data_IF_297003357918
#
_entry.id   IF_297003357918
#
_cell.length_a   1.000
_cell.length_b   1.000
_cell.length_c   1.000
_cell.angle_alpha   90.00
_cell.angle_beta   90.00
_cell.angle_gamma   90.00
#
_symmetry.space_group_name_H-M   'P 1'
#
loop_
_entity.id
_entity.type
_entity.pdbx_description
1 polymer ?
#
# COMPACT_ATOMS: atom_id res chain seq x y z
N UNK A 1 15.75 19.85 -8.54
CA UNK A 1 14.90 19.38 -8.79
C UNK A 1 13.98 20.63 -9.21
N UNK A 2 13.64 20.79 -10.84
CA UNK A 2 12.47 22.02 -10.72
C UNK A 2 11.31 21.48 -10.65
N UNK A 3 10.63 22.49 -10.47
CA UNK A 3 9.02 22.32 -9.79
C UNK A 3 8.07 22.18 -10.53
N UNK A 4 7.14 21.27 -11.49
CA UNK A 4 6.66 20.73 -12.34
C UNK A 4 5.76 21.94 -11.81
N UNK A 5 4.89 22.52 -12.79
CA UNK A 5 2.90 23.33 -12.64
C UNK A 5 2.27 23.13 -11.68
N UNK A 6 1.66 23.80 -11.13
CA UNK A 6 0.79 23.13 -10.55
C UNK A 6 -0.25 22.68 -11.37
N UNK A 7 -0.75 21.41 -10.36
CA UNK A 7 -1.72 20.38 -11.05
C UNK A 7 -2.75 21.24 -11.11
N UNK A 8 -3.51 21.24 -12.60
CA UNK A 8 -4.88 21.94 -13.19
C UNK A 8 -5.92 21.76 -12.19
N UNK A 9 -5.82 20.50 -11.55
CA UNK A 9 -7.14 20.05 -10.52
C UNK A 9 -6.66 20.09 -9.50
N UNK A 10 -5.87 20.18 -8.62
CA UNK A 10 -5.56 20.29 -7.21
C UNK A 10 -6.44 20.83 -6.36
N UNK A 11 -7.28 21.84 -6.66
CA UNK A 11 -8.12 22.28 -5.91
C UNK A 11 -9.56 21.97 -5.65
N UNK A 12 -9.95 20.70 -6.52
CA UNK A 12 -10.65 20.01 -6.34
C UNK A 12 -10.58 18.73 -6.43
N UNK A 13 -9.57 18.15 -6.87
CA UNK A 13 -9.24 16.81 -6.50
C UNK A 13 -8.82 16.33 -5.55
N UNK A 14 -9.28 15.25 -4.44
CA UNK A 14 -8.95 15.05 -2.66
C UNK A 14 -7.65 14.43 -2.94
N UNK A 15 -6.63 14.09 -3.90
CA UNK A 15 -5.46 13.15 -3.92
C UNK A 15 -4.47 13.69 -3.45
N UNK A 16 -4.92 15.36 -3.19
CA UNK A 16 -2.97 16.30 -2.89
C UNK A 16 -3.67 17.29 -2.42
N UNK A 17 -3.11 17.52 -1.05
CA UNK A 17 -3.24 18.49 -0.10
C UNK A 17 -2.44 19.91 -0.25
N UNK A 18 -1.05 19.46 -0.30
CA UNK A 18 0.09 20.03 -0.32
C UNK A 18 0.33 20.75 -1.75
N UNK A 19 -0.09 20.37 -2.81
CA UNK A 19 0.35 21.17 -4.37
C UNK A 19 0.61 22.59 -4.24
N UNK A 20 0.34 23.58 -2.95
CA UNK A 20 0.79 24.61 -3.47
C UNK A 20 1.93 25.10 -2.72
N UNK A 21 2.56 24.23 -2.02
CA UNK A 21 4.27 24.29 -1.35
C UNK A 21 4.94 23.74 -2.32
N UNK A 22 6.18 23.84 -2.32
CA UNK A 22 7.44 23.01 -3.02
C UNK A 22 7.76 22.02 -2.13
N UNK A 23 9.28 21.47 -2.71
CA UNK A 23 8.86 20.37 -1.79
C UNK A 23 9.74 20.26 -0.94
N UNK A 24 10.37 21.13 -0.34
CA UNK A 24 11.21 21.09 0.98
C UNK A 24 10.04 21.97 1.77
N UNK A 25 9.17 22.99 1.45
CA UNK A 25 7.80 23.25 2.13
C UNK A 25 7.29 22.21 3.08
N UNK A 26 7.19 21.01 2.15
CA UNK A 26 6.05 20.23 2.65
C UNK A 26 6.97 19.62 3.42
N UNK A 27 8.03 19.00 3.22
CA UNK A 27 9.17 17.95 4.10
C UNK A 27 8.97 18.99 5.45
N UNK A 28 9.35 20.27 5.94
CA UNK A 28 9.56 20.96 7.07
C UNK A 28 7.89 20.97 7.59
N UNK A 29 6.68 21.52 7.12
CA UNK A 29 5.56 21.25 7.51
C UNK A 29 5.01 20.06 8.25
N UNK A 30 5.76 18.72 7.40
CA UNK A 30 5.15 17.31 8.36
C UNK A 30 6.35 17.27 9.19
N UNK A 31 7.54 17.51 9.23
CA UNK A 31 8.29 17.88 10.58
C UNK A 31 7.27 17.90 11.51
N UNK A 32 7.65 19.75 11.39
CA UNK A 32 6.69 20.43 12.62
C UNK A 32 5.52 19.59 12.91
N UNK A 33 4.61 19.08 12.28
CA UNK A 33 3.73 18.34 12.37
C UNK A 33 3.84 17.20 13.01
N UNK A 34 4.35 16.08 13.09
CA UNK A 34 4.71 15.20 13.53
C UNK A 34 5.97 15.51 15.17
N UNK A 35 6.83 16.48 15.00
CA UNK A 35 7.18 16.67 16.36
C UNK A 35 6.53 17.27 17.41
N UNK A 36 4.82 18.21 16.92
CA UNK A 36 3.80 18.55 18.16
C UNK A 36 3.59 17.72 18.70
N UNK A 37 3.19 16.75 17.41
CA UNK A 37 2.29 15.29 17.92
C UNK A 37 2.97 14.34 18.97
N UNK A 38 4.43 14.54 18.62
CA UNK A 38 5.20 13.53 19.93
C UNK A 38 6.03 14.10 20.46
N UNK A 39 5.66 15.64 20.74
CA UNK A 39 6.74 15.91 21.66
C UNK A 39 6.65 15.54 23.73
N UNK A 40 5.93 14.96 23.88
CA UNK A 40 5.79 14.62 25.31
C UNK A 40 6.31 12.97 25.41
N UNK A 41 6.58 12.28 23.76
CA UNK A 41 6.81 11.12 24.28
C UNK A 41 8.54 11.12 23.71
N UNK A 42 9.08 11.61 22.40
CA UNK A 42 10.62 11.92 22.37
C UNK A 42 10.48 12.76 21.15
N UNK A 43 12.23 13.25 21.03
CA UNK A 43 12.42 14.02 20.14
C UNK A 43 12.22 13.12 18.81
N UNK A 44 11.87 14.00 18.04
CA UNK A 44 11.65 13.23 16.12
C UNK A 44 12.66 13.60 16.01
N UNK A 45 12.99 12.33 15.25
CA UNK A 45 14.29 12.24 14.49
C UNK A 45 13.86 13.28 12.81
N UNK A 46 15.26 13.94 12.16
CA UNK A 46 14.69 14.60 11.08
C UNK A 46 14.32 13.68 9.48
N UNK A 47 12.95 14.14 8.84
CA UNK A 47 12.01 13.57 8.22
C UNK A 47 12.86 12.78 7.08
N UNK A 48 12.76 11.61 6.41
CA UNK A 48 13.69 11.02 5.35
C UNK A 48 12.51 11.76 4.18
N UNK A 49 12.84 12.61 3.24
CA UNK A 49 12.13 12.67 2.21
C UNK A 49 12.60 11.88 0.76
N UNK A 50 12.02 12.13 -0.18
CA UNK A 50 12.15 11.08 -1.25
C UNK A 50 13.06 12.04 -2.53
N UNK A 51 13.97 11.44 -3.51
CA UNK A 51 14.65 12.22 -4.00
C UNK A 51 14.29 12.97 -5.02
N UNK A 52 12.84 12.07 -5.74
CA UNK A 52 12.00 12.72 -6.49
C UNK A 52 10.37 12.59 -5.90
N UNK A 53 9.62 13.47 -6.04
CA UNK A 53 8.59 13.80 -5.40
C UNK A 53 7.56 13.21 -6.50
N UNK A 54 7.77 13.67 -7.61
CA UNK A 54 6.93 13.14 -8.76
C UNK A 54 6.44 11.52 -9.41
N UNK A 55 5.46 11.37 -10.09
CA UNK A 55 5.17 9.77 -10.92
C UNK A 55 5.74 8.62 -9.65
N UNK A 56 5.60 9.08 -8.85
CA UNK A 56 6.05 7.82 -7.35
C UNK A 56 5.05 6.37 -7.38
N UNK A 57 3.69 6.98 -7.79
CA UNK A 57 2.79 6.09 -7.53
C UNK A 57 2.95 4.72 -8.63
N UNK A 58 3.12 3.66 -8.04
CA UNK A 58 3.51 2.06 -8.47
C UNK A 58 1.55 1.64 -8.84
N UNK A 59 0.91 1.98 -9.01
CA UNK A 59 -0.79 1.66 -8.40
C UNK A 59 -1.42 3.26 -8.51
N UNK A 60 -1.87 3.24 -9.34
CA UNK A 60 -2.99 3.99 -9.46
C UNK A 60 -4.20 3.59 -9.85
N UNK A 61 -5.21 3.97 -9.35
CA UNK A 61 -6.66 4.20 -9.57
C UNK A 61 -7.65 4.99 -10.09
N UNK A 62 -8.22 4.54 -11.02
CA UNK A 62 -9.54 6.28 -11.57
C UNK A 62 -10.74 5.62 -11.31
N UNK A 63 -11.79 6.23 -11.31
CA UNK A 63 -13.26 5.79 -11.37
C UNK A 63 -13.64 6.34 -12.82
N UNK A 64 -14.42 5.56 -13.22
CA UNK A 64 -14.92 5.98 -14.52
C UNK A 64 -16.42 6.45 -14.63
N UNK A 65 -17.04 7.27 -15.53
CA UNK A 65 -18.27 8.02 -15.64
C UNK A 65 -18.28 8.41 -16.75
N UNK A 66 -19.61 9.02 -17.43
CA UNK A 66 -19.90 9.37 -18.31
C UNK A 66 -20.78 10.82 -18.25
N UNK A 67 -19.82 11.79 -18.70
CA UNK A 67 -21.08 13.32 -18.63
C UNK A 67 -21.33 13.93 -19.85
N UNK A 68 -22.36 14.19 -20.35
CA UNK A 68 -22.87 14.51 -21.71
C UNK A 68 -22.26 13.39 -23.03
N UNK A 69 -22.79 12.23 -22.16
CA UNK A 69 -22.63 11.09 -23.45
C UNK A 69 -21.16 10.78 -23.81
N UNK A 70 -19.94 11.85 -23.41
CA UNK A 70 -18.58 11.63 -22.92
C UNK A 70 -17.82 10.50 -21.97
N UNK A 71 -17.37 9.55 -22.03
CA UNK A 71 -16.33 8.95 -21.16
C UNK A 71 -15.85 9.85 -20.29
N UNK A 72 -15.47 9.63 -18.93
CA UNK A 72 -14.47 10.28 -17.94
C UNK A 72 -13.95 9.57 -17.36
N UNK A 73 -12.77 9.99 -16.74
CA UNK A 73 -12.20 9.38 -15.96
C UNK A 73 -11.36 10.13 -14.96
N UNK A 74 -11.23 9.90 -13.75
CA UNK A 74 -10.34 10.20 -12.31
C UNK A 74 -10.34 10.11 -11.38
N UNK A 75 -10.54 11.02 -10.25
CA UNK A 75 -10.88 10.75 -8.81
C UNK A 75 -12.24 11.12 -8.60
N UNK A 76 -12.63 11.17 -7.51
CA UNK A 76 -13.64 11.74 -6.81
C UNK A 76 -13.47 13.22 -6.44
N UNK A 77 -14.17 14.21 -6.33
CA UNK A 77 -14.45 15.24 -5.65
C UNK A 77 -14.65 15.05 -3.94
N UNK A 78 -13.77 15.34 -3.08
CA UNK A 78 -14.09 14.37 -1.61
C UNK A 78 -15.70 15.29 -1.41
N UNK A 79 -15.52 13.56 -0.77
CA UNK A 79 -16.99 13.67 -0.05
C UNK A 79 -18.11 13.78 -1.14
N UNK A 80 -17.50 13.34 -2.29
CA UNK A 80 -18.89 13.07 -3.11
C UNK A 80 -18.86 11.72 -4.41
N UNK A 81 -19.71 11.97 -5.18
CA UNK A 81 -19.51 10.75 -6.30
C UNK A 81 -19.33 11.53 -7.64
N UNK A 82 -18.88 12.60 -7.30
CA UNK A 82 -19.01 13.85 -8.65
C UNK A 82 -16.68 13.20 -9.29
N UNK A 83 -16.91 13.07 -10.24
CA UNK A 83 -15.49 12.91 -10.65
C UNK A 83 -14.81 13.59 -11.67
N UNK A 84 -13.63 14.19 -11.02
CA UNK A 84 -12.52 15.40 -11.56
C UNK A 84 -11.93 14.70 -12.36
N UNK A 85 -12.22 15.39 -13.92
CA UNK A 85 -11.68 14.23 -15.17
C UNK A 85 -9.57 14.44 -14.77
N UNK A 86 -9.42 13.65 -15.00
CA UNK A 86 -7.59 13.41 -14.59
C UNK A 86 -7.34 13.34 -15.74
N UNK A 87 -6.40 13.59 -16.49
CA UNK A 87 -5.51 12.97 -17.97
C UNK A 87 -3.93 13.03 -17.93
N UNK A 88 -3.37 13.59 -16.87
CA UNK A 88 -2.35 13.12 -16.07
C UNK A 88 -1.97 14.27 -15.12
N UNK A 89 -2.08 12.40 -13.83
CA UNK A 89 -1.81 12.87 -12.93
C UNK A 89 -0.31 12.84 -12.65
N UNK A 90 0.53 13.94 -11.38
CA UNK A 90 1.52 14.36 -11.23
C UNK A 90 1.91 13.62 -10.19
N UNK A 91 1.59 12.83 -9.63
CA UNK A 91 2.23 11.73 -8.35
C UNK A 91 1.97 10.25 -9.10
N UNK A 92 1.15 9.83 -10.05
CA UNK A 92 0.99 9.32 -10.89
C UNK A 92 1.99 8.37 -11.50
N UNK A 93 2.58 7.37 -11.95
CA UNK A 93 3.31 6.73 -13.01
C UNK A 93 3.01 7.13 -14.35
N UNK A 94 3.63 7.83 -14.94
CA UNK A 94 3.38 8.30 -16.52
C UNK A 94 2.78 7.01 -17.31
N UNK A 95 3.22 6.10 -17.46
CA UNK A 95 2.84 4.30 -17.80
C UNK A 95 1.46 4.14 -17.53
N UNK A 96 1.02 4.62 -16.22
CA UNK A 96 0.16 4.17 -15.75
C UNK A 96 -1.29 5.56 -16.06
N UNK A 97 -0.51 6.77 -16.31
CA UNK A 97 -1.80 7.83 -16.73
C UNK A 97 -1.84 7.33 -18.08
N UNK A 98 -1.15 7.21 -19.07
CA UNK A 98 -0.98 6.47 -20.73
C UNK A 98 -1.67 5.56 -20.84
N UNK A 99 -2.01 4.57 -19.96
CA UNK A 99 -2.61 3.16 -20.35
C UNK A 99 -4.17 3.43 -19.71
N UNK A 100 -4.19 4.47 -18.86
CA UNK A 100 -6.02 4.84 -18.24
C UNK A 100 -6.42 5.35 -19.44
N UNK A 101 -5.34 6.42 -19.85
CA UNK A 101 -5.87 7.27 -21.25
C UNK A 101 -6.50 6.84 -22.36
N UNK A 102 -5.75 5.68 -22.76
CA UNK A 102 -5.88 4.85 -23.45
C UNK A 102 -7.00 3.45 -23.51
N UNK A 103 -7.21 2.99 -22.00
CA UNK A 103 -8.21 2.44 -21.85
C UNK A 103 -9.84 3.45 -22.47
N UNK A 104 -9.72 4.68 -21.52
CA UNK A 104 -10.84 5.74 -21.46
C UNK A 104 -10.93 6.12 -23.11
N UNK A 105 -10.28 6.07 -24.45
CA UNK A 105 -10.27 6.25 -25.44
C UNK A 105 -11.02 4.82 -26.00
N UNK A 106 -10.67 3.66 -25.75
CA UNK A 106 -11.38 2.41 -26.04
C UNK A 106 -12.73 2.06 -25.59
N UNK A 107 -12.92 2.60 -24.54
CA UNK A 107 -13.66 2.61 -23.80
C UNK A 107 -15.42 3.18 -24.41
N UNK A 108 -14.78 4.30 -25.17
CA UNK A 108 -15.29 5.55 -25.91
C UNK A 108 -15.58 4.27 -27.19
N UNK A 109 -14.86 4.15 -27.99
CA UNK A 109 -14.61 3.90 -29.48
C UNK A 109 -15.66 2.39 -29.06
N UNK A 110 -15.65 1.78 -28.26
CA UNK A 110 -16.27 0.49 -28.81
C UNK A 110 -17.40 0.48 -27.98
N UNK A 111 -17.88 1.76 -27.35
CA UNK A 111 -19.53 1.97 -26.84
C UNK A 111 -19.75 1.05 -25.27
N UNK A 112 -18.58 1.06 -24.84
CA UNK A 112 -18.77 0.07 -23.35
C UNK A 112 -19.29 1.01 -22.38
N UNK A 113 -20.38 0.59 -21.80
CA UNK A 113 -20.81 1.63 -20.37
C UNK A 113 -20.13 2.01 -19.48
N UNK A 114 -19.91 2.88 -19.11
CA UNK A 114 -19.53 2.99 -17.22
C UNK A 114 -20.76 2.94 -16.71
N UNK A 115 -20.25 2.15 -15.16
CA UNK A 115 -21.32 2.20 -14.50
C UNK A 115 -21.74 3.68 -13.31
N UNK A 116 -22.76 3.33 -13.49
CA UNK A 116 -23.97 4.82 -13.36
C UNK A 116 -24.18 4.20 -10.99
N UNK A 117 -23.66 4.60 -10.14
CA UNK A 117 -23.86 4.38 -8.90
C UNK A 117 -24.93 4.51 -8.77
N UNK A 118 -25.91 5.44 -9.12
CA UNK A 118 -26.81 5.98 -8.89
C UNK A 118 -27.92 4.64 -9.18
N UNK A 119 -28.11 4.61 -10.61
CA UNK A 119 -28.73 3.59 -11.26
C UNK A 119 -28.50 1.98 -10.80
N UNK A 120 -27.25 2.21 -10.25
CA UNK A 120 -26.85 0.93 -10.19
C UNK A 120 -26.33 -0.21 -11.20
N UNK A 121 -26.34 0.42 -12.65
CA UNK A 121 -25.90 -0.22 -13.63
C UNK A 121 -24.84 0.51 -14.43
N UNK A 122 -24.77 -0.55 -15.86
CA UNK A 122 -23.51 -0.41 -15.95
C UNK A 122 -22.11 -0.73 -16.59
N UNK A 123 -21.09 -1.33 -17.08
CA UNK A 123 -20.22 -2.12 -17.00
C UNK A 123 -19.11 -1.47 -16.56
N UNK A 124 -18.16 -0.52 -16.80
CA UNK A 124 -16.69 -0.20 -16.32
C UNK A 124 -17.05 0.54 -14.89
N UNK A 125 -16.31 0.72 -13.82
CA UNK A 125 -16.64 0.89 -12.59
C UNK A 125 -15.36 1.82 -12.82
N UNK A 126 -14.00 0.92 -12.35
CA UNK A 126 -12.77 1.39 -12.31
C UNK A 126 -11.84 1.05 -13.10
N UNK A 127 -10.71 1.90 -13.10
CA UNK A 127 -9.34 0.79 -14.05
C UNK A 127 -8.60 1.29 -12.45
N UNK A 128 -7.41 0.10 -12.68
CA UNK A 128 -6.66 0.08 -11.40
C UNK A 128 -5.20 -0.33 -12.10
N UNK A 129 -4.39 0.09 -12.73
CA UNK A 129 -2.65 0.26 -13.36
C UNK A 129 -1.89 0.12 -12.21
N UNK A 130 -0.95 -1.57 -11.89
CA UNK A 130 -0.22 -1.58 -11.39
C UNK A 130 1.33 -1.78 -12.06
N UNK A 131 2.19 -1.14 -11.50
CA UNK A 131 3.49 -1.22 -12.08
C UNK A 131 4.80 -1.55 -11.45
N UNK A 132 5.68 -2.40 -11.78
CA UNK A 132 6.75 -2.82 -11.22
C UNK A 132 7.83 -1.95 -11.87
N UNK A 133 8.64 -1.29 -10.85
CA UNK A 133 9.80 0.09 -11.07
C UNK A 133 10.76 -1.10 -12.08
N UNK A 134 10.85 -2.20 -11.39
CA UNK A 134 12.30 -2.92 -11.38
C UNK A 134 12.41 -3.86 -12.44
N UNK A 135 11.04 -4.28 -12.65
CA UNK A 135 11.05 -5.32 -14.06
C UNK A 135 9.70 -5.32 -14.67
N UNK A 136 9.35 -3.95 -15.08
CA UNK A 136 8.66 -3.21 -16.13
C UNK A 136 7.55 -4.08 -16.09
N UNK A 137 7.17 -5.04 -15.61
CA UNK A 137 5.29 -5.40 -15.28
C UNK A 137 4.53 -4.42 -15.07
N UNK A 138 3.40 -4.82 -16.17
CA UNK A 138 2.15 -4.00 -15.84
C UNK A 138 1.50 -4.51 -15.99
N UNK A 139 0.50 -4.79 -14.77
CA UNK A 139 -1.09 -5.42 -14.26
C UNK A 139 -2.47 -3.82 -14.58
N UNK A 140 -2.91 -4.60 -15.46
CA UNK A 140 -4.41 -3.88 -15.11
C UNK A 140 -5.35 -4.38 -14.69
N UNK A 141 -6.44 -3.52 -14.07
CA UNK A 141 -7.39 -4.41 -13.18
C UNK A 141 -8.80 -3.13 -13.73
N UNK A 142 -9.41 -4.01 -14.40
CA UNK A 142 -10.92 -3.65 -14.83
C UNK A 142 -11.79 -4.12 -13.81
N UNK A 143 -12.53 -3.08 -12.70
CA UNK A 143 -13.59 -3.11 -12.19
C UNK A 143 -14.68 -2.95 -12.56
N UNK A 144 -15.29 -3.75 -13.12
CA UNK A 144 -16.84 -4.13 -13.86
C UNK A 144 -18.16 -4.51 -12.97
N UNK A 145 -19.01 -3.66 -13.04
CA UNK A 145 -20.39 -4.17 -12.18
C UNK A 145 -21.23 -5.27 -12.75
N UNK A 146 -20.58 -5.73 -13.98
CA UNK A 146 -21.31 -7.09 -14.81
C UNK A 146 -19.96 -7.85 -15.01
N UNK A 147 -20.44 -9.46 -15.17
CA UNK A 147 -19.25 -10.41 -15.51
C UNK A 147 -19.22 -10.70 -17.23
N UNK A 148 -19.79 -9.61 -17.96
CA UNK A 148 -19.72 -9.60 -19.22
C UNK A 148 -19.14 -8.27 -19.70
N UNK A 149 -18.31 -8.11 -20.32
CA UNK A 149 -17.55 -6.76 -21.08
C UNK A 149 -17.95 -6.93 -22.64
N UNK A 150 -18.70 -6.08 -22.99
CA UNK A 150 -18.62 -6.07 -24.63
C UNK A 150 -17.57 -6.00 -25.64
N UNK A 151 -17.41 -6.51 -26.85
CA UNK A 151 -16.53 -6.36 -27.09
C UNK A 151 -15.12 -6.96 -26.31
N UNK A 152 -14.87 -7.57 -25.70
CA UNK A 152 -14.38 -7.86 -24.87
C UNK A 152 -12.69 -8.26 -25.72
N UNK A 153 -12.89 -9.15 -26.61
CA UNK A 153 -11.55 -9.62 -27.11
C UNK A 153 -10.99 -8.24 -28.32
N UNK A 154 -11.45 -8.06 -28.67
CA UNK A 154 -11.28 -6.53 -29.59
C UNK A 154 -10.63 -5.87 -28.65
N UNK A 155 -11.41 -5.28 -27.62
CA UNK A 155 -10.90 -4.29 -26.65
C UNK A 155 -9.26 -4.54 -26.26
N UNK A 156 -9.48 -5.98 -25.88
CA UNK A 156 -8.17 -6.66 -24.86
C UNK A 156 -7.10 -6.13 -26.42
N UNK A 157 -7.26 -6.84 -27.07
CA UNK A 157 -6.62 -6.93 -28.56
C UNK A 157 -6.01 -4.92 -28.36
N UNK A 158 -6.91 -4.40 -28.90
CA UNK A 158 -6.39 -3.18 -28.88
C UNK A 158 -5.41 -2.93 -28.16
N UNK A 159 -5.76 -2.85 -27.15
CA UNK A 159 -5.49 -2.39 -25.24
C UNK A 159 -3.52 -2.72 -26.00
N UNK A 160 -3.51 -4.07 -25.77
CA UNK A 160 -2.23 -5.11 -25.66
C UNK A 160 -1.65 -4.47 -27.02
N UNK A 161 -2.12 -4.19 -28.03
CA UNK A 161 -1.12 -3.59 -29.43
C UNK A 161 -0.93 -2.26 -28.85
N UNK A 162 -1.88 -1.56 -28.39
CA UNK A 162 -1.11 -0.29 -28.15
C UNK A 162 -0.07 -0.22 -27.33
N UNK A 163 -0.27 -1.29 -26.03
CA UNK A 163 0.76 -1.06 -24.97
C UNK A 163 1.03 -2.73 -24.77
N UNK A 164 2.49 -2.92 -25.61
CA UNK A 164 2.56 -4.03 -25.43
C UNK A 164 3.53 -4.76 -24.42
N UNK A 165 3.61 -3.71 -23.47
CA UNK A 165 4.40 -3.56 -22.15
C UNK A 165 3.53 -4.39 -20.95
N UNK A 166 1.91 -4.53 -20.93
CA UNK A 166 0.90 -4.98 -20.70
C UNK A 166 1.35 -6.24 -20.10
N UNK A 167 1.72 -6.89 -19.36
CA UNK A 167 2.07 -8.09 -18.98
C UNK A 167 0.95 -9.19 -18.30
N UNK A 168 -0.08 -8.58 -17.74
CA UNK A 168 -1.37 -9.09 -17.68
C UNK A 168 -2.58 -8.24 -17.44
N UNK A 169 -3.96 -8.58 -17.79
CA UNK A 169 -5.04 -7.84 -17.35
C UNK A 169 -5.61 -8.81 -16.67
N UNK A 170 -6.33 -7.83 -16.04
CA UNK A 170 -7.72 -9.02 -14.99
C UNK A 170 -9.17 -7.97 -15.01
N UNK A 171 -10.14 -8.72 -15.02
CA UNK A 171 -11.69 -8.04 -14.42
C UNK A 171 -11.65 -8.68 -13.46
N UNK A 172 -12.31 -7.64 -12.36
CA UNK A 172 -12.43 -7.36 -11.13
C UNK A 172 -14.08 -7.49 -11.32
N UNK A 173 -14.98 -8.31 -10.76
CA UNK A 173 -16.12 -8.17 -10.80
C UNK A 173 -16.84 -7.60 -9.44
N UNK A 174 -17.05 -6.37 -9.35
CA UNK A 174 -17.74 -5.41 -7.99
C UNK A 174 -19.34 -5.17 -8.48
N UNK A 175 -20.25 -5.59 -8.28
CA UNK A 175 -21.40 -5.69 -8.26
C UNK A 175 -21.94 -5.18 -7.68
N UNK A 176 -21.89 -4.82 -6.00
CA UNK A 176 -21.98 -5.24 -4.58
C UNK A 176 -21.84 -3.13 -4.53
N UNK A 177 -23.13 -2.91 -3.58
CA UNK A 177 -23.06 -1.54 -2.88
C UNK A 177 -21.82 -1.16 -1.76
N UNK A 178 -20.86 -1.02 -1.95
CA UNK A 178 -19.57 -1.02 -1.20
C UNK A 178 -18.78 0.34 -1.49
N UNK A 179 -17.95 0.49 -0.80
CA UNK A 179 -17.36 1.56 -0.91
C UNK A 179 -15.48 1.18 -1.38
N UNK A 180 -15.67 -0.23 -1.17
CA UNK A 180 -14.62 -0.91 -1.94
C UNK A 180 -14.29 -1.25 -3.29
N UNK A 181 -13.37 -0.79 -3.47
CA UNK A 181 -12.72 -1.02 -5.60
C UNK A 181 -13.24 -2.35 -5.57
N UNK A 182 -11.93 -2.92 -5.25
CA UNK A 182 -11.94 -4.45 -5.65
C UNK A 182 -13.05 -5.65 -4.73
N UNK A 183 -13.56 -6.36 -5.28
CA UNK A 183 -14.22 -7.52 -4.95
C UNK A 183 -13.17 -8.73 -4.78
N UNK A 184 -13.57 -10.29 -4.46
CA UNK A 184 -12.79 -11.55 -4.02
C UNK A 184 -13.06 -11.84 -5.25
N UNK A 185 -13.99 -11.48 -6.70
CA UNK A 185 -14.08 -11.98 -7.95
C UNK A 185 -12.92 -11.53 -8.80
N UNK A 186 -12.31 -12.50 -9.19
CA UNK A 186 -10.82 -12.25 -10.39
C UNK A 186 -11.23 -13.15 -11.38
N UNK A 187 -11.42 -12.43 -12.17
CA UNK A 187 -10.98 -13.09 -14.18
C UNK A 187 -10.27 -12.86 -15.00
N UNK A 188 -9.09 -13.49 -14.99
CA UNK A 188 -7.60 -13.63 -16.30
C UNK A 188 -7.81 -13.54 -17.23
N UNK A 189 -7.89 -11.98 -18.01
CA UNK A 189 -8.67 -11.68 -19.17
C UNK A 189 -7.06 -11.95 -20.37
N UNK A 190 -5.62 -11.51 -20.01
CA UNK A 190 -4.57 -11.62 -20.39
C UNK A 190 -3.99 -12.08 -19.19
N UNK A 191 -2.41 -12.66 -19.86
CA UNK A 191 -1.38 -13.29 -19.08
C UNK A 191 -1.26 -13.77 -18.03
N UNK A 192 -0.38 -13.58 -17.00
CA UNK A 192 -0.25 -14.60 -15.65
C UNK A 192 -1.02 -14.46 -14.42
N UNK A 193 -1.99 -13.11 -14.53
CA UNK A 193 -2.83 -12.94 -13.34
C UNK A 193 -2.21 -12.58 -12.35
N UNK A 194 -0.78 -11.99 -12.55
CA UNK A 194 0.09 -11.38 -11.57
C UNK A 194 1.29 -10.39 -11.91
N UNK A 195 1.99 -9.61 -11.44
CA UNK A 195 3.30 -9.05 -11.64
C UNK A 195 4.21 -9.34 -10.66
N UNK A 196 5.71 -9.06 -10.88
CA UNK A 196 6.66 -9.45 -9.90
C UNK A 196 7.29 -8.07 -9.95
N UNK A 197 8.27 -7.87 -8.48
CA UNK A 197 8.55 -6.59 -7.92
C UNK A 197 9.92 -6.72 -7.74
N UNK A 198 11.03 -6.44 -7.83
CA UNK A 198 12.33 -6.73 -6.79
C UNK A 198 12.46 -5.49 -5.26
N UNK A 199 12.32 -5.82 -4.46
CA UNK A 199 12.88 -4.80 -3.13
C UNK A 199 13.60 -5.64 -2.63
N UNK A 200 14.43 -5.11 -1.65
CA UNK A 200 15.67 -5.29 -1.25
C UNK A 200 16.41 -7.09 -1.77
N UNK A 201 16.90 -6.84 -2.99
CA UNK A 201 17.51 -7.63 -3.57
C UNK A 201 16.13 -8.85 -3.83
N UNK A 202 15.47 -9.04 -2.72
CA UNK A 202 14.14 -10.17 -3.68
C UNK A 202 12.93 -10.15 -4.29
N UNK A 203 12.78 -11.35 -4.60
CA UNK A 203 11.29 -10.79 -5.79
C UNK A 203 10.29 -11.21 -5.18
N UNK A 204 9.14 -10.25 -5.79
CA UNK A 204 7.83 -10.52 -4.75
C UNK A 204 6.73 -10.34 -6.01
N UNK A 205 5.90 -11.52 -5.70
CA UNK A 205 4.89 -11.65 -6.61
C UNK A 205 4.05 -11.15 -6.05
N UNK A 206 2.74 -10.26 -6.59
CA UNK A 206 1.90 -9.08 -6.53
C UNK A 206 0.23 -9.45 -7.29
N UNK A 207 -0.42 -10.63 -6.33
CA UNK A 207 -1.40 -10.82 -6.82
C UNK A 207 -2.93 -9.44 -6.97
N UNK A 208 -3.27 -9.30 -7.65
CA UNK A 208 -3.85 -8.13 -7.93
C UNK A 208 -5.07 -7.71 -6.38
N UNK A 209 -5.43 -8.57 -5.24
CA UNK A 209 -5.89 -8.39 -3.98
C UNK A 209 -4.83 -7.42 -2.99
N UNK A 210 -3.67 -7.94 -3.24
CA UNK A 210 -2.33 -7.71 -2.37
C UNK A 210 -1.96 -6.30 -2.03
N UNK A 211 -1.96 -6.20 -0.79
CA UNK A 211 -1.42 -4.71 -0.44
C UNK A 211 0.26 -5.11 -1.04
N UNK A 212 0.80 -3.62 -1.63
CA UNK A 212 1.93 -3.51 -1.33
C UNK A 212 2.37 -2.14 -1.75
N UNK A 213 3.48 -1.44 -0.77
CA UNK A 213 3.87 -0.28 -0.64
C UNK A 213 3.35 0.69 -2.14
N UNK A 214 3.29 2.02 -2.25
CA UNK A 214 2.98 2.34 -3.58
C UNK A 214 4.10 3.30 -4.31
N UNK A 215 4.73 3.57 -3.08
CA UNK A 215 6.08 4.50 -3.87
C UNK A 215 7.28 3.23 -3.65
N UNK A 216 7.92 2.48 -4.32
CA UNK A 216 9.17 2.05 -5.06
C UNK A 216 10.40 2.17 -4.69
N UNK A 217 10.24 3.88 -4.78
CA UNK A 217 12.10 4.08 -4.52
C UNK A 217 11.73 4.44 -3.03
N UNK A 218 10.39 5.00 -2.36
CA UNK A 218 10.49 5.13 -0.85
C UNK A 218 10.93 3.64 -0.04
N UNK A 219 10.05 2.74 -0.42
CA UNK A 219 9.47 1.76 0.35
C UNK A 219 10.79 1.13 1.19
N UNK A 220 11.93 1.07 0.17
CA UNK A 220 13.74 0.32 0.34
C UNK A 220 13.72 1.51 1.89
N UNK A 221 13.59 2.25 1.67
CA UNK A 221 14.14 3.10 2.79
C UNK A 221 13.65 3.21 3.93
N UNK A 222 12.07 2.90 4.32
CA UNK A 222 11.11 2.84 5.24
C UNK A 222 11.31 1.28 5.48
N UNK A 223 11.73 0.41 4.86
CA UNK A 223 11.79 -0.99 5.35
C UNK A 223 13.15 -0.91 5.64
N UNK A 224 14.17 -0.56 5.30
CA UNK A 224 15.37 -0.60 5.68
C UNK A 224 16.12 -0.03 6.83
N UNK A 225 15.58 1.29 7.05
CA UNK A 225 15.10 1.95 8.44
C UNK A 225 14.48 1.09 9.34
N UNK A 226 12.92 0.86 9.31
CA UNK A 226 12.48 0.29 10.73
C UNK A 226 13.89 -0.98 10.88
N UNK A 227 14.31 -2.27 10.12
CA UNK A 227 14.94 -3.49 10.31
C UNK A 227 16.34 -3.11 11.17
N UNK A 228 16.81 -1.29 10.51
CA UNK A 228 18.04 -1.27 10.73
C UNK A 228 17.75 -0.51 12.63
N UNK A 229 17.08 0.23 13.08
CA UNK A 229 16.70 0.54 14.07
C UNK A 229 16.08 -1.17 15.01
N UNK A 230 15.51 -2.07 14.53
CA UNK A 230 15.62 -3.13 15.21
C UNK A 230 16.94 -3.86 15.72
N UNK A 231 17.78 -3.44 15.12
CA UNK A 231 19.03 -4.01 15.76
C UNK A 231 19.03 -5.73 15.48
N UNK A 232 18.23 -6.47 14.50
CA UNK A 232 18.54 -8.38 14.81
C UNK A 232 19.78 -8.50 14.94
N UNK A 233 19.68 -9.44 16.05
CA UNK A 233 20.66 -10.29 16.02
C UNK A 233 19.92 -11.48 15.48
N UNK A 234 21.11 -13.02 14.56
CA UNK A 234 21.20 -14.19 13.89
C UNK A 234 20.32 -15.19 14.99
N UNK A 235 20.17 -15.02 16.66
CA UNK A 235 19.23 -15.88 17.71
C UNK A 235 18.09 -15.19 17.80
N UNK A 236 17.27 -14.22 17.13
CA UNK A 236 16.45 -13.64 17.59
C UNK A 236 15.51 -14.05 16.86
N UNK A 237 14.15 -14.28 17.29
CA UNK A 237 12.97 -14.94 16.75
C UNK A 237 12.03 -13.57 15.97
N UNK A 238 11.62 -12.82 15.36
CA UNK A 238 10.96 -12.49 14.90
C UNK A 238 9.29 -12.39 14.60
N UNK A 239 8.53 -11.51 14.91
CA UNK A 239 6.90 -11.47 14.39
C UNK A 239 7.00 -10.71 13.55
N UNK A 240 6.73 -11.08 12.50
CA UNK A 240 5.93 -9.56 11.40
C UNK A 240 4.54 -9.45 11.31
N UNK A 241 4.10 -9.02 11.99
CA UNK A 241 2.55 -8.81 12.26
C UNK A 241 2.20 -7.51 11.63
N UNK A 242 0.96 -7.67 10.74
CA UNK A 242 0.22 -7.26 9.66
C UNK A 242 0.91 -7.55 8.44
N UNK A 243 1.81 -8.52 8.21
CA UNK A 243 2.87 -9.24 7.49
C UNK A 243 2.82 -8.53 5.55
N UNK A 244 1.33 -8.91 5.01
CA UNK A 244 1.07 -8.23 4.14
C UNK A 244 1.12 -9.82 3.03
N UNK A 245 2.12 -9.72 1.91
CA UNK A 245 2.98 -10.39 1.15
C UNK A 245 4.06 -11.22 1.37
N UNK A 246 4.82 -10.20 2.97
CA UNK A 246 6.40 -11.00 3.70
C UNK A 246 6.85 -10.07 3.25
N UNK A 247 6.76 -8.72 2.63
CA UNK A 247 7.73 -7.76 2.31
C UNK A 247 8.58 -7.77 3.71
N UNK A 248 8.30 -7.03 4.98
CA UNK A 248 9.15 -6.78 5.85
C UNK A 248 10.25 -8.58 6.27
N UNK A 249 9.13 -9.33 6.52
CA UNK A 249 9.76 -10.51 7.03
C UNK A 249 10.85 -11.16 6.72
N UNK A 250 10.56 -11.43 4.44
CA UNK A 250 11.27 -12.04 3.96
C UNK A 250 12.59 -10.84 3.79
N UNK A 251 12.43 -9.70 3.91
CA UNK A 251 13.77 -8.40 3.66
C UNK A 251 14.64 -8.96 5.27
N UNK A 252 14.17 -8.92 6.28
CA UNK A 252 15.32 -9.19 7.55
C UNK A 252 15.52 -10.58 7.76
N UNK A 253 14.65 -11.93 6.97
CA UNK A 253 14.96 -13.29 7.23
C UNK A 253 16.38 -13.62 7.54
N UNK A 254 17.43 -13.24 6.81
CA UNK A 254 18.79 -13.59 6.61
C UNK A 254 19.44 -13.24 7.60
N UNK A 255 19.04 -12.18 8.63
CA UNK A 255 19.51 -11.41 9.39
C UNK A 255 19.15 -12.09 11.29
N UNK A 256 17.73 -13.12 10.94
CA UNK A 256 17.36 -14.23 12.04
C UNK A 256 17.30 -15.15 12.04
N UNK A 257 16.74 -15.74 12.95
CA UNK A 257 17.02 -17.51 13.21
C UNK A 257 15.59 -17.67 12.66
N UNK A 258 14.64 -17.37 13.05
CA UNK A 258 13.35 -17.25 12.67
C UNK A 258 12.17 -16.20 12.32
N UNK A 259 11.32 -15.97 11.35
CA UNK A 259 10.24 -15.26 10.92
C UNK A 259 8.87 -15.43 10.83
N UNK A 260 8.07 -15.20 11.37
CA UNK A 260 6.92 -15.53 11.85
C UNK A 260 6.09 -14.88 11.25
N UNK A 261 5.52 -14.19 10.37
CA UNK A 261 4.43 -13.20 9.26
C UNK A 261 2.90 -13.86 9.39
N UNK A 262 2.20 -13.12 10.20
CA UNK A 262 1.00 -12.76 10.55
C UNK A 262 -0.19 -12.16 9.60
N UNK A 263 -0.81 -12.74 8.78
CA UNK A 263 -1.53 -11.74 8.06
C UNK A 263 -3.38 -11.78 8.04
N UNK A 264 -4.32 -11.25 8.03
CA UNK A 264 -5.55 -11.83 8.18
C UNK A 264 -6.02 -12.03 6.60
N UNK A 265 -5.18 -11.66 5.28
CA UNK A 265 -5.43 -11.88 4.20
C UNK A 265 -5.27 -13.30 3.76
N UNK A 266 -6.01 -14.00 3.39
CA UNK A 266 -5.36 -15.52 2.63
C UNK A 266 -4.57 -15.41 1.42
N UNK A 267 -5.13 -14.61 0.09
CA UNK A 267 -4.72 -14.30 -0.50
C UNK A 267 -2.67 -13.98 -0.24
N UNK A 268 -2.87 -12.82 0.25
CA UNK A 268 -1.64 -12.37 0.39
C UNK A 268 -0.98 -13.53 1.31
N UNK A 269 -1.10 -14.01 2.31
CA UNK A 269 -0.47 -15.65 2.83
C UNK A 269 0.01 -15.97 1.62
N UNK A 270 -0.79 -16.63 0.96
CA UNK A 270 -0.32 -17.66 -0.54
C UNK A 270 0.65 -16.73 -1.17
N UNK A 271 0.65 -15.53 -1.43
CA UNK A 271 1.59 -15.02 -2.20
C UNK A 271 2.97 -14.92 -0.95
N UNK A 272 3.15 -14.46 0.32
CA UNK A 272 4.13 -14.58 1.11
C UNK A 272 4.86 -15.98 1.21
N UNK A 273 4.24 -17.07 1.00
CA UNK A 273 4.49 -18.34 0.77
C UNK A 273 5.59 -18.51 -0.53
N UNK A 274 5.08 -18.16 -1.54
CA UNK A 274 5.03 -18.09 -2.85
C UNK A 274 6.52 -17.66 -2.86
N UNK A 275 6.47 -15.46 -2.61
CA UNK A 275 7.63 -15.39 -1.83
C UNK A 275 9.06 -15.83 -1.80
N UNK A 276 8.83 -16.55 -0.13
CA UNK A 276 9.53 -17.47 0.63
C UNK A 276 10.42 -18.36 -0.69
N UNK A 277 9.47 -19.45 -1.35
CA UNK A 277 9.66 -20.24 -2.25
C UNK A 277 10.90 -19.42 -3.43
N UNK A 278 10.27 -18.44 -3.91
CA UNK A 278 10.71 -17.78 -4.92
C UNK A 278 12.57 -17.56 -4.28
N UNK A 279 12.35 -16.95 -3.34
CA UNK A 279 13.57 -16.50 -2.49
C UNK A 279 14.53 -17.03 -2.46
N UNK A 280 13.63 -18.65 -1.85
CA UNK A 280 14.63 -19.63 -1.14
C UNK A 280 15.05 -19.33 0.42
N UNK A 281 14.34 -18.78 0.85
CA UNK A 281 13.93 -18.23 2.36
C UNK A 281 13.71 -19.23 3.21
N UNK A 282 13.91 -20.09 3.83
CA UNK A 282 13.74 -21.34 4.58
C UNK A 282 13.11 -21.33 5.94
N UNK A 283 13.63 -20.13 6.56
CA UNK A 283 13.51 -19.53 7.97
C UNK A 283 12.02 -18.81 8.17
N UNK A 284 11.38 -18.49 7.13
CA UNK A 284 10.11 -17.52 6.80
C UNK A 284 8.74 -18.64 7.45
N UNK A 285 8.04 -18.41 8.41
CA UNK A 285 6.61 -19.11 8.35
C UNK A 285 5.64 -18.09 8.37
N UNK A 286 4.59 -18.35 7.58
CA UNK A 286 3.31 -17.36 7.41
C UNK A 286 2.18 -18.30 7.79
N UNK A 287 1.54 -17.46 8.43
CA UNK A 287 0.35 -18.18 9.27
C UNK A 287 -1.05 -17.10 8.61
N UNK A 288 -2.51 -17.52 8.43
CA UNK A 288 -3.39 -16.11 7.90
C UNK A 288 -4.33 -16.35 9.20
N UNK A 289 -4.64 -15.35 9.78
CA UNK A 289 -4.67 -15.78 11.64
C UNK A 289 -4.90 -13.92 11.50
N UNK A 290 -6.20 -13.73 12.53
CA UNK A 290 -5.66 -11.90 13.00
C UNK A 290 -4.78 -11.92 13.88
N UNK A 291 -4.10 -10.95 13.81
CA UNK A 291 -2.92 -10.88 14.54
C UNK A 291 -2.90 -10.42 16.14
N UNK A 292 -4.18 -10.19 17.02
CA UNK A 292 -3.99 -10.36 17.77
C UNK A 292 -4.50 -11.58 18.61
N UNK A 293 -5.43 -12.37 17.69
CA UNK A 293 -5.74 -13.78 18.37
C UNK A 293 -4.34 -14.63 18.04
N UNK A 294 -3.67 -14.34 17.29
CA UNK A 294 -2.02 -14.84 17.10
C UNK A 294 -1.05 -14.93 18.08
N UNK A 295 -0.87 -13.33 18.34
CA UNK A 295 0.11 -13.38 19.93
C UNK A 295 -0.97 -13.58 21.00
N UNK A 296 -2.29 -13.93 21.36
CA UNK A 296 -2.93 -14.12 22.30
C UNK A 296 -2.70 -15.84 22.38
N UNK A 297 -2.22 -16.41 21.50
CA UNK A 297 -1.31 -17.80 21.32
C UNK A 297 -0.66 -18.42 21.80
N UNK A 298 0.06 -17.29 21.09
CA UNK A 298 1.99 -17.31 21.38
C UNK A 298 1.97 -16.57 22.88
N UNK A 299 1.33 -16.12 23.73
CA UNK A 299 1.64 -15.88 25.53
C UNK A 299 0.81 -17.04 25.91
N UNK A 300 -0.28 -17.49 25.62
CA UNK A 300 -0.31 -18.76 26.30
C UNK A 300 0.43 -19.87 26.50
N UNK A 301 1.04 -20.35 25.35
CA UNK A 301 2.27 -21.29 24.89
C UNK A 301 3.74 -20.81 25.19
N UNK A 302 3.42 -19.51 26.19
CA UNK A 302 5.08 -18.78 26.65
C UNK A 302 6.01 -18.97 25.70
N UNK A 303 5.75 -18.65 24.27
CA UNK A 303 6.38 -18.95 23.65
C UNK A 303 7.49 -17.79 23.59
N UNK A 304 8.86 -17.48 22.62
CA UNK A 304 10.02 -16.79 22.89
C UNK A 304 9.99 -16.19 22.21
N UNK A 305 9.85 -14.67 21.84
CA UNK A 305 9.92 -13.85 20.85
C UNK A 305 10.69 -12.25 21.12
N UNK A 306 11.63 -12.71 20.53
CA UNK A 306 12.61 -11.41 20.91
C UNK A 306 12.04 -10.18 19.80
N UNK A 307 11.60 -9.90 18.96
CA UNK A 307 10.97 -8.76 18.40
C UNK A 307 9.91 -8.94 17.75
N UNK A 308 9.00 -7.55 17.81
CA UNK A 308 7.53 -7.82 16.24
C UNK A 308 7.98 -6.51 16.29
N UNK A 309 7.97 -6.59 14.73
CA UNK A 309 7.81 -5.65 13.37
C UNK A 309 6.20 -5.57 13.09
N UNK A 310 5.69 -4.09 13.74
CA UNK A 310 3.95 -4.23 12.74
C UNK A 310 3.85 -3.33 12.15
N UNK A 311 2.82 -3.56 11.17
CA UNK A 311 2.93 -2.25 10.37
C UNK A 311 1.29 -2.39 10.06
N UNK A 312 0.57 -1.49 11.12
CA UNK A 312 -1.37 -1.90 11.42
C UNK A 312 -1.66 -1.10 10.26
N UNK A 313 -3.19 -1.12 9.92
CA UNK A 313 -4.12 -0.31 9.17
C UNK A 313 -3.96 0.96 9.64
N UNK A 314 -4.86 2.20 8.92
CA UNK A 314 -4.74 3.49 9.46
C UNK A 314 -5.81 3.42 11.22
N UNK A 315 -6.35 2.52 11.48
CA UNK A 315 -6.96 2.29 12.17
C UNK A 315 -6.18 1.94 13.72
N UNK A 316 -5.01 1.62 13.80
CA UNK A 316 -4.15 1.62 14.48
C UNK A 316 -3.75 -0.13 14.76
N UNK A 317 -3.32 -0.73 16.18
CA UNK A 317 -3.51 -1.51 16.16
C UNK A 317 -4.81 -1.69 17.50
N UNK A 318 -5.36 -2.70 17.73
CA UNK A 318 -6.65 -3.20 18.64
C UNK A 318 -5.79 -3.21 19.55
N UNK A 319 -6.80 -2.74 20.80
CA UNK A 319 -6.47 -3.51 22.55
C UNK A 319 -6.42 -4.64 22.51
N UNK A 320 -6.65 -5.57 21.94
CA UNK A 320 -6.39 -6.74 21.84
C UNK A 320 -5.38 -7.17 21.55
N UNK A 321 -4.82 -6.82 20.29
CA UNK A 321 -3.11 -6.91 19.57
C UNK A 321 -2.57 -6.64 21.06
N UNK A 322 -2.39 -5.28 21.69
CA UNK A 322 -1.81 -4.74 22.27
C UNK A 322 -1.43 -5.10 23.87
N UNK A 323 -2.40 -5.69 24.16
CA UNK A 323 -2.55 -6.59 25.17
C UNK A 323 -1.75 -7.63 25.00
N UNK A 324 -2.24 -8.56 24.25
CA UNK A 324 -1.25 -9.78 23.53
C UNK A 324 0.19 -9.63 23.52
N UNK A 325 0.71 -8.22 22.82
CA UNK A 325 1.65 -7.65 22.71
C UNK A 325 2.95 -7.18 24.09
N UNK A 326 1.88 -6.75 24.78
CA UNK A 326 2.45 -6.74 25.87
C UNK A 326 2.48 -7.92 26.65
N UNK A 327 1.56 -9.30 26.90
CA UNK A 327 2.18 -10.21 27.66
C UNK A 327 3.15 -11.07 26.64
N UNK A 328 3.04 -11.09 25.89
CA UNK A 328 4.44 -11.64 24.97
C UNK A 328 5.66 -11.21 25.40
N UNK A 329 6.11 -9.73 26.11
CA UNK A 329 7.12 -9.43 26.29
C UNK A 329 8.04 -9.65 25.67
N UNK A 330 8.15 -8.66 23.91
CA UNK A 330 9.26 -9.22 23.54
C UNK A 330 9.85 -8.14 23.79
N UNK A 331 11.59 -8.02 23.33
CA UNK A 331 12.68 -7.49 23.81
C UNK A 331 12.81 -5.73 23.39
N UNK A 332 12.44 -5.86 22.06
CA UNK A 332 11.81 -4.91 20.84
C UNK A 332 10.76 -5.03 20.36
N UNK A 333 10.29 -3.73 19.91
CA UNK A 333 8.96 -3.56 19.08
C UNK A 333 9.17 -2.17 17.86
N UNK A 334 9.01 -2.52 16.72
CA UNK A 334 9.33 -1.70 15.97
C UNK A 334 7.84 -1.47 15.08
N UNK A 335 7.35 -0.27 15.34
CA UNK A 335 5.98 -0.21 14.85
C UNK A 335 5.89 1.19 13.95
N UNK A 336 5.86 0.52 12.53
CA UNK A 336 5.34 1.74 11.21
C UNK A 336 3.82 2.16 11.31
N UNK A 337 3.64 3.03 11.01
CA UNK A 337 2.46 3.46 11.09
C UNK A 337 2.22 5.01 9.78
N UNK A 338 1.17 4.27 9.05
CA UNK A 338 0.94 5.29 8.03
C UNK A 338 -0.28 7.10 8.73
N UNK A 339 -0.47 6.28 10.38
CA UNK A 339 -1.53 7.29 10.75
C UNK A 339 -0.70 7.89 12.09
N UNK A 340 0.14 8.58 12.39
CA UNK A 340 0.97 9.37 13.55
C UNK A 340 -0.13 9.40 14.97
N UNK A 341 -1.49 9.86 14.59
CA UNK A 341 -2.32 9.80 15.33
C UNK A 341 -2.72 8.53 16.12
N UNK A 342 -3.24 7.59 15.49
CA UNK A 342 -3.59 6.29 16.09
C UNK A 342 -1.66 5.84 16.48
N UNK A 343 -0.85 5.94 16.38
CA UNK A 343 0.22 5.33 16.64
C UNK A 343 0.50 5.69 18.15
N UNK A 344 0.39 6.93 17.84
CA UNK A 344 0.66 7.67 19.10
C UNK A 344 -0.77 7.55 20.78
N UNK A 345 -1.56 7.09 20.11
CA UNK A 345 -2.39 6.61 21.18
C UNK A 345 -1.70 5.06 21.37
N UNK A 346 -1.36 4.34 20.77
CA UNK A 346 -0.90 3.18 20.95
C UNK A 346 0.32 2.95 21.80
N UNK A 347 1.08 3.65 21.43
CA UNK A 347 2.27 4.17 22.15
C UNK A 347 2.32 4.72 23.30
N UNK A 348 1.32 5.01 24.03
CA UNK A 348 0.83 5.63 25.42
C UNK A 348 0.49 4.31 26.16
N UNK A 349 -0.54 3.58 25.34
CA UNK A 349 -0.73 2.02 25.69
C UNK A 349 0.78 1.04 26.39
N UNK A 350 1.48 1.36 25.58
CA UNK A 350 2.90 0.62 25.21
C UNK A 350 4.09 1.32 26.50
N UNK A 351 3.43 2.31 26.29
CA UNK A 351 4.85 3.41 27.47
C UNK A 351 4.04 3.12 28.94
N UNK A 352 3.03 2.95 29.27
CA UNK A 352 2.03 2.46 30.04
C UNK A 352 2.27 1.23 30.77
N UNK A 353 2.98 0.31 29.50
CA UNK A 353 2.96 -1.31 29.92
C UNK A 353 4.09 -1.90 29.77
N UNK A 354 5.34 -0.92 30.20
CA UNK A 354 6.55 -1.46 30.74
C UNK A 354 8.03 -1.25 29.62
N UNK A 355 7.12 -0.63 28.52
CA UNK A 355 7.98 -0.09 26.99
C UNK A 355 8.58 1.36 27.20
N UNK A 356 9.64 1.30 26.28
CA UNK A 356 10.39 2.78 26.28
C UNK A 356 10.23 3.11 25.03
N UNK A 357 9.79 4.24 24.03
CA UNK A 357 10.09 4.80 23.25
C UNK A 357 11.68 5.32 22.97
N UNK A 358 12.35 5.19 21.90
CA UNK A 358 13.99 5.50 21.64
C UNK A 358 14.03 5.92 20.37
N UNK A 359 13.10 5.90 19.77
CA UNK A 359 13.58 6.97 18.28
C UNK A 359 11.97 6.84 17.59
N UNK A 360 11.68 8.09 17.23
CA UNK A 360 10.82 8.35 16.10
C UNK A 360 11.08 8.86 15.10
N UNK A 361 11.23 8.18 13.83
CA UNK A 361 11.84 8.50 12.43
C UNK A 361 10.83 8.84 11.80
N UNK A 362 10.24 10.26 11.33
CA UNK A 362 9.75 9.99 10.00
C UNK A 362 9.47 9.79 8.50
N UNK A 363 8.92 9.31 7.92
CA UNK A 363 9.56 9.09 6.36
C UNK A 363 8.30 9.44 5.82
N UNK A 364 8.58 10.19 4.66
CA UNK A 364 7.64 10.99 3.39
C UNK A 364 7.52 9.72 2.61
N UNK A 365 6.55 9.39 2.45
CA UNK A 365 6.10 7.94 1.33
C UNK A 365 5.05 8.40 0.29
N UNK A 366 4.60 9.83 0.78
CA UNK A 366 3.39 10.57 -0.21
C UNK A 366 3.66 11.89 -0.25
N UNK A 367 4.78 11.99 -1.18
CA UNK A 367 4.45 13.73 -1.66
C UNK A 367 3.68 14.35 -1.69
N UNK A 368 3.08 15.39 -1.98
CA UNK A 368 1.84 16.40 -2.10
C UNK A 368 0.62 16.10 -1.25
N UNK A 369 0.88 14.88 -0.45
CA UNK A 369 -0.18 15.03 0.31
C UNK A 369 -0.10 15.19 1.96
N UNK A 370 -0.48 14.61 2.74
CA UNK A 370 -0.64 15.22 4.40
C UNK A 370 -0.04 14.20 5.26
N UNK A 371 0.35 12.44 4.45
CA UNK A 371 0.10 11.91 5.00
C UNK A 371 1.84 11.88 5.33
N UNK A 372 2.41 10.87 6.26
CA UNK A 372 3.59 10.74 6.79
C UNK A 372 3.81 9.22 7.82
N UNK A 373 4.62 8.97 7.01
CA UNK A 373 4.87 7.04 7.43
C UNK A 373 6.01 7.62 8.89
N UNK A 374 5.55 6.88 9.97
CA UNK A 374 6.70 6.95 10.79
C UNK A 374 6.69 5.85 11.36
N UNK A 375 8.14 5.53 12.09
CA UNK A 375 8.73 4.42 12.60
C UNK A 375 9.24 4.30 13.77
N UNK A 376 8.80 3.76 14.90
CA UNK A 376 9.11 3.97 15.98
C UNK A 376 9.54 2.55 16.62
N UNK A 377 10.39 2.73 17.18
CA UNK A 377 11.12 1.86 17.73
C UNK A 377 10.94 2.10 19.43
N UNK A 378 10.41 0.58 20.01
CA UNK A 378 10.81 0.89 21.70
C UNK A 378 11.25 -0.46 21.84
N UNK A 379 11.47 -0.56 23.14
CA UNK A 379 12.53 -1.32 24.19
C UNK A 379 11.60 -1.71 25.28
N UNK A 380 11.37 -3.00 25.85
CA UNK A 380 11.11 -2.90 27.41
C UNK A 380 12.33 -2.86 27.80
N UNK A 381 11.59 -1.97 29.08
CA UNK A 381 12.20 -1.90 30.45
C UNK A 381 12.86 -2.88 30.96
#
# INVERSE_FOLDING_TARGET
MERLEKCKVSDICGGCQLQHLDYQQQLELKQQRIERLFSKIKKVEPIIGCDNPYHYRNKVQMAFSSYKKRVICGNYVESTHEIVEIKNCQIADEKANDIINTIKKLVNSFHISTFDENRFSGCLRHVMVRLSKTTNEIMVILVTGSFTIPYKKDFIGQLISIHPEITTIIQCVNNKRTSMVLSDRFNILYGKGYIEDKLNGLTFRISPSAFYQVNSNQTPILYNKAIDLAQLNKDDIVIDAYCGTGTIGLSLAKKVKEVYGVEINQQAIRDAKINSRINKIENAYFVSADAGKYLTQLTQKRSKVDVVIMDPPRSGADEKFLRSLVGLKPKKIVYISCNPLTQKQNLYYLLKNGYQVQVIQPVDMFPFTEHCETIALLVRK
#
